data_IF_589311996847
#
_entry.id   IF_589311996847
#
_cell.length_a   1.000
_cell.length_b   1.000
_cell.length_c   1.000
_cell.angle_alpha   90.00
_cell.angle_beta   90.00
_cell.angle_gamma   90.00
#
_symmetry.space_group_name_H-M   'P 1'
#
loop_
_entity.id
_entity.type
_entity.pdbx_description
1 polymer ?
#
# COMPACT_ATOMS: atom_id res chain seq x y z
N UNK A 1 -9.46 -0.24 18.81
CA UNK A 1 -8.60 -0.95 17.40
C UNK A 1 -9.60 -0.86 15.98
N UNK A 2 -8.89 0.06 15.00
CA UNK A 2 -9.71 0.50 13.93
C UNK A 2 -8.92 0.10 12.64
N UNK A 3 -9.80 -0.31 12.01
CA UNK A 3 -9.21 -0.43 10.21
C UNK A 3 -9.27 0.17 9.63
N UNK A 4 -8.55 0.52 9.27
CA UNK A 4 -8.07 2.06 8.04
C UNK A 4 -7.49 1.62 6.40
N UNK A 5 -8.13 1.62 5.57
CA UNK A 5 -8.43 1.84 4.45
C UNK A 5 -7.69 2.61 3.24
N UNK A 6 -6.29 2.64 2.79
CA UNK A 6 -5.95 3.58 1.65
C UNK A 6 -5.30 3.13 0.82
N UNK A 7 -6.01 3.55 -0.58
CA UNK A 7 -5.79 3.12 -1.72
C UNK A 7 -5.44 4.19 -2.69
N UNK A 8 -5.19 3.89 -4.38
CA UNK A 8 -5.15 4.17 -5.31
C UNK A 8 -6.45 3.61 -6.18
N UNK A 9 -7.37 3.83 -6.82
CA UNK A 9 -8.23 2.89 -7.54
C UNK A 9 -8.03 3.63 -8.80
N UNK A 10 -8.88 2.59 -9.98
CA UNK A 10 -9.53 3.33 -11.45
C UNK A 10 -10.60 4.11 -11.36
N UNK A 11 -11.13 4.09 -10.31
CA UNK A 11 -12.37 5.33 -10.24
C UNK A 11 -11.66 6.66 -10.08
N UNK A 12 -10.41 6.88 -9.19
CA UNK A 12 -10.39 8.06 -8.25
C UNK A 12 -9.12 8.38 -9.39
N UNK A 13 -8.32 7.36 -10.26
CA UNK A 13 -6.73 7.72 -10.50
C UNK A 13 -7.05 7.19 -12.03
N UNK A 14 -5.87 7.64 -12.91
CA UNK A 14 -5.53 7.68 -13.71
C UNK A 14 -4.59 6.88 -13.75
N UNK A 15 -3.92 5.59 -15.54
CA UNK A 15 -3.01 4.60 -14.86
C UNK A 15 -1.70 5.24 -14.47
N UNK A 16 -1.18 6.53 -15.08
CA UNK A 16 -0.14 6.56 -15.04
C UNK A 16 0.33 7.18 -13.40
N UNK A 17 -0.59 7.68 -12.45
CA UNK A 17 -0.24 7.65 -11.29
C UNK A 17 -0.99 6.42 -10.31
N UNK A 18 -1.15 5.07 -11.22
CA UNK A 18 -1.43 4.21 -10.29
C UNK A 18 0.23 3.39 -10.42
N UNK A 19 0.79 3.94 -11.28
CA UNK A 19 1.93 3.03 -11.63
C UNK A 19 2.86 3.24 -11.11
N UNK A 20 3.00 5.16 -10.66
CA UNK A 20 3.45 5.27 -9.78
C UNK A 20 3.72 4.64 -8.33
N UNK A 21 2.62 4.23 -7.49
CA UNK A 21 2.75 3.57 -6.68
C UNK A 21 2.37 2.18 -6.33
N UNK A 22 2.62 1.74 -7.84
CA UNK A 22 2.47 0.25 -7.91
C UNK A 22 3.89 -0.73 -7.22
N UNK A 23 3.77 -1.39 -6.56
CA UNK A 23 4.63 -2.42 -5.92
C UNK A 23 5.15 -3.65 -6.89
N UNK A 24 6.17 -4.07 -7.06
CA UNK A 24 6.78 -4.97 -7.37
C UNK A 24 6.52 -6.18 -6.36
N UNK A 25 6.65 -7.67 -7.31
CA UNK A 25 6.43 -8.43 -5.95
C UNK A 25 7.27 -8.69 -5.23
N UNK A 26 8.27 -8.46 -5.29
CA UNK A 26 10.11 -8.79 -4.57
C UNK A 26 10.07 -7.85 -3.77
N UNK A 27 9.19 -6.40 -4.01
CA UNK A 27 9.08 -5.33 -3.03
C UNK A 27 8.38 -4.76 -1.96
N UNK A 28 6.85 -5.82 -2.07
CA UNK A 28 5.67 -5.85 -1.10
C UNK A 28 6.33 -6.44 0.14
N UNK A 29 7.59 -7.19 0.63
CA UNK A 29 7.97 -7.81 1.73
C UNK A 29 8.20 -6.95 2.81
N UNK A 30 9.42 -6.03 1.90
CA UNK A 30 10.14 -4.91 2.27
C UNK A 30 9.13 -4.04 2.54
N UNK A 31 8.06 -3.19 2.01
CA UNK A 31 7.07 -2.33 2.20
C UNK A 31 6.20 -2.84 3.05
N UNK A 32 5.65 -3.80 3.19
CA UNK A 32 5.08 -4.18 4.59
C UNK A 32 5.60 -3.96 5.90
N UNK A 33 6.77 -4.76 6.16
CA UNK A 33 8.03 -4.21 7.30
C UNK A 33 8.39 -2.72 7.39
N UNK A 34 8.53 -2.21 6.07
CA UNK A 34 8.45 -0.63 6.31
C UNK A 34 7.45 0.19 6.99
N UNK A 35 6.05 -0.27 6.60
CA UNK A 35 4.88 0.36 6.88
C UNK A 35 4.73 0.08 8.55
N UNK A 36 5.01 -1.21 8.77
CA UNK A 36 4.49 -1.80 9.97
C UNK A 36 5.73 -0.91 10.84
N UNK A 37 6.75 -0.31 11.02
CA UNK A 37 7.50 0.53 11.53
C UNK A 37 6.86 1.87 11.85
N UNK A 38 5.73 2.11 10.92
CA UNK A 38 5.02 3.61 11.05
C UNK A 38 4.28 3.63 12.58
N UNK A 39 4.19 4.83 12.97
CA UNK A 39 3.40 5.17 14.23
C UNK A 39 2.15 4.66 13.95
N UNK A 40 1.83 4.04 14.96
CA UNK A 40 0.21 3.52 15.53
C UNK A 40 -0.14 2.72 14.29
N UNK A 41 0.58 1.94 13.42
CA UNK A 41 0.33 0.49 12.89
C UNK A 41 0.86 -0.43 13.45
N UNK A 42 -0.10 -1.27 14.07
CA UNK A 42 -0.05 -2.45 14.75
C UNK A 42 0.45 -3.88 13.92
N UNK A 43 -0.81 -3.73 12.48
CA UNK A 43 -0.48 -4.92 11.54
C UNK A 43 -0.92 -3.81 10.14
N UNK A 44 -0.58 -4.79 9.10
CA UNK A 44 -0.53 -3.99 7.72
C UNK A 44 -0.74 -5.24 6.30
N UNK A 45 -1.57 -4.56 5.87
CA UNK A 45 -1.37 -5.64 4.23
C UNK A 45 -1.53 -4.56 3.10
N UNK A 46 -0.41 -4.99 2.02
CA UNK A 46 -0.26 -4.17 1.07
C UNK A 46 -1.30 -5.08 -0.11
N UNK A 47 -2.28 -4.39 -0.98
CA UNK A 47 -2.58 -5.14 -2.20
C UNK A 47 -2.09 -4.17 -3.18
N UNK A 48 -1.52 -4.59 -4.19
CA UNK A 48 -1.14 -3.67 -5.24
C UNK A 48 -1.39 -4.74 -6.95
N UNK A 49 -2.16 -4.01 -7.57
CA UNK A 49 -2.66 -5.27 -8.91
C UNK A 49 -2.82 -3.89 -10.41
#
# INVERSE_FOLDING_TARGET
MHILVVGVDYKSAPIEIREKVSFQPNELAEAMVQLKEEKSILENIIVST
#
